data_IF_797192013507
#
_entry.id   IF_797192013507
#
_cell.length_a   1.000
_cell.length_b   1.000
_cell.length_c   1.000
_cell.angle_alpha   90.00
_cell.angle_beta   90.00
_cell.angle_gamma   90.00
#
_symmetry.space_group_name_H-M   'P 1'
#
loop_
_entity.id
_entity.type
_entity.pdbx_description
1 polymer ?
#
# COMPACT_ATOMS: atom_id res chain seq x y z
N UNK A 1 -7.79 -7.47 -18.24
CA UNK A 1 -6.33 -6.81 -17.78
C UNK A 1 -5.19 -6.65 -17.17
N UNK A 2 -4.21 -8.21 -16.78
CA UNK A 2 -3.73 -8.16 -15.87
C UNK A 2 -2.61 -7.36 -15.50
N UNK A 3 -2.22 -6.57 -14.45
CA UNK A 3 -1.27 -6.06 -13.88
C UNK A 3 -0.13 -6.75 -13.51
N UNK A 4 1.05 -6.99 -14.52
CA UNK A 4 2.29 -7.47 -14.19
C UNK A 4 2.42 -6.75 -13.41
N UNK A 5 2.47 -6.87 -12.23
CA UNK A 5 3.17 -6.57 -10.77
C UNK A 5 3.99 -7.08 -10.38
N UNK A 6 5.64 -6.50 -10.70
CA UNK A 6 6.48 -7.04 -9.81
C UNK A 6 7.12 -6.19 -8.77
N UNK A 7 7.91 -7.13 -8.40
CA UNK A 7 9.25 -6.72 -6.95
C UNK A 7 10.29 -5.54 -7.58
N UNK A 8 10.17 -4.61 -6.65
CA UNK A 8 10.74 -2.76 -6.61
C UNK A 8 9.55 -2.06 -8.05
N UNK A 9 8.62 -2.79 -8.32
CA UNK A 9 8.04 -1.74 -9.27
C UNK A 9 7.43 -0.43 -7.81
N UNK A 10 6.92 0.80 -8.48
CA UNK A 10 6.93 1.60 -7.79
C UNK A 10 5.39 2.31 -7.88
N UNK A 11 4.53 2.13 -7.50
CA UNK A 11 3.18 2.06 -7.68
C UNK A 11 2.18 3.08 -6.94
N UNK A 12 1.37 4.50 -7.17
CA UNK A 12 0.61 4.92 -6.62
C UNK A 12 -0.76 4.09 -5.81
N UNK A 13 -1.09 4.68 -4.09
CA UNK A 13 -1.63 3.40 -3.86
C UNK A 13 -2.39 4.48 -3.13
N UNK A 14 -3.88 4.19 -3.06
CA UNK A 14 -4.87 4.82 -2.14
C UNK A 14 -4.96 3.60 -0.83
N UNK A 15 -4.76 3.81 0.57
CA UNK A 15 -5.30 3.38 1.65
C UNK A 15 -6.37 3.08 2.13
N UNK A 16 -7.10 1.74 1.86
CA UNK A 16 -8.37 2.05 2.43
C UNK A 16 -8.78 1.71 3.70
N UNK A 17 -8.24 0.57 4.10
CA UNK A 17 -8.41 -0.20 5.58
C UNK A 17 -7.15 -0.30 6.27
N UNK A 18 -7.05 -0.86 7.35
CA UNK A 18 -5.89 -1.32 8.00
C UNK A 18 -6.53 -2.80 8.54
N UNK A 19 -5.37 -3.53 8.40
CA UNK A 19 -5.01 -5.10 8.75
C UNK A 19 -5.06 -4.94 10.52
N UNK A 20 -5.10 -6.50 10.48
CA UNK A 20 -5.07 -6.79 12.57
C UNK A 20 -3.81 -6.36 12.74
N UNK A 21 -2.65 -6.17 11.66
CA UNK A 21 -1.11 -6.17 12.36
C UNK A 21 -1.02 -4.44 12.18
N UNK A 22 -2.12 -3.73 11.90
CA UNK A 22 -1.39 -2.43 11.80
C UNK A 22 -1.44 -1.96 10.34
N UNK A 23 -1.06 -2.94 9.33
CA UNK A 23 -0.74 -2.78 8.41
C UNK A 23 -2.18 -1.86 7.26
N UNK A 24 -1.31 -1.00 6.53
CA UNK A 24 -2.30 0.04 5.25
C UNK A 24 -2.90 -1.24 4.59
N UNK A 25 -4.08 -1.22 4.06
CA UNK A 25 -4.68 -2.10 2.88
C UNK A 25 -4.74 -1.24 1.84
N UNK A 26 -4.80 -1.48 0.57
CA UNK A 26 -4.93 -0.90 -0.65
C UNK A 26 -5.37 -2.33 -1.74
N UNK A 27 -5.50 -1.71 -3.15
CA UNK A 27 -6.30 -2.35 -3.75
C UNK A 27 -5.16 -2.06 -5.55
N UNK A 28 -4.20 -2.70 -6.20
CA UNK A 28 -3.87 -2.81 -7.63
C UNK A 28 -4.30 -3.64 -8.63
N UNK A 29 -5.03 -2.75 -9.54
CA UNK A 29 -6.00 -3.43 -10.35
C UNK A 29 -6.40 -4.64 -10.22
N UNK A 30 -7.13 -4.77 -8.77
CA UNK A 30 -7.66 -6.03 -7.70
C UNK A 30 -6.64 -6.49 -7.00
N UNK A 31 -5.62 -6.64 -6.92
CA UNK A 31 -4.86 -7.37 -6.29
C UNK A 31 -4.55 -6.55 -5.08
N UNK A 32 -5.24 -7.45 -3.93
CA UNK A 32 -4.84 -6.56 -2.64
C UNK A 32 -3.28 -6.45 -2.35
N UNK A 33 -2.76 -5.21 -1.97
CA UNK A 33 -1.70 -4.78 -1.27
C UNK A 33 -1.35 -4.07 0.26
N UNK A 34 -0.62 -4.88 1.08
CA UNK A 34 -0.39 -4.62 1.71
C UNK A 34 0.70 -3.83 2.55
N UNK A 35 0.65 -2.51 2.98
CA UNK A 35 1.84 -1.51 3.20
C UNK A 35 1.94 -1.10 4.56
N UNK A 36 3.08 -1.51 5.08
CA UNK A 36 3.30 -1.31 6.54
C UNK A 36 3.48 0.49 6.55
N UNK A 37 3.00 0.89 7.92
CA UNK A 37 3.26 2.50 8.59
C UNK A 37 1.90 3.33 7.41
N UNK A 38 1.57 2.72 6.46
CA UNK A 38 0.78 3.44 5.90
C UNK A 38 -1.29 3.21 6.85
N UNK A 39 -1.51 4.59 6.77
CA UNK A 39 -2.83 4.88 7.06
C UNK A 39 -3.92 5.13 6.55
N UNK A 40 -5.33 4.34 6.82
CA UNK A 40 -6.67 5.23 5.85
C UNK A 40 -6.75 6.12 5.10
N UNK A 41 -7.44 6.66 4.24
CA UNK A 41 -7.43 7.60 3.93
C UNK A 41 -6.55 8.35 3.13
N UNK A 42 -5.18 7.50 3.00
CA UNK A 42 -3.63 8.03 2.83
C UNK A 42 -3.61 7.88 0.63
N UNK A 43 -2.66 8.74 0.19
CA UNK A 43 -2.21 8.31 -1.21
C UNK A 43 -1.01 7.93 -0.76
N UNK A 44 -0.14 6.97 -0.90
CA UNK A 44 0.83 6.71 -0.93
C UNK A 44 1.89 5.95 -2.45
N UNK A 45 3.04 6.52 -2.58
CA UNK A 45 3.98 5.63 -3.11
C UNK A 45 4.38 4.44 -2.55
N UNK A 46 4.24 3.52 -3.28
CA UNK A 46 4.94 1.95 -2.72
C UNK A 46 5.66 1.68 -3.38
N UNK A 47 6.51 0.55 -2.93
CA UNK A 47 7.66 -0.09 -3.50
C UNK A 47 7.24 -1.84 -3.46
N UNK A 48 6.93 -2.44 -4.49
CA UNK A 48 6.51 -3.77 -3.91
C UNK A 48 7.73 -4.34 -3.72
N UNK A 49 7.83 -5.36 -2.91
CA UNK A 49 9.11 -6.02 -2.02
C UNK A 49 8.59 -7.57 -1.79
N UNK A 50 7.64 -7.73 -2.29
CA UNK A 50 6.73 -9.40 -2.57
C UNK A 50 5.70 -9.35 -2.77
N UNK A 51 5.48 -10.69 -4.18
CA UNK A 51 4.10 -10.50 -4.92
C UNK A 51 4.17 -12.10 -4.94
N UNK A 52 2.87 -12.06 -4.53
CA UNK A 52 1.91 -13.60 -4.41
C UNK A 52 0.95 -13.48 -5.16
N UNK A 53 0.04 -14.57 -5.60
CA UNK A 53 -0.68 -15.03 -6.66
C UNK A 53 -2.10 -14.42 -6.07
N UNK A 54 -2.03 -13.94 -4.67
CA UNK A 54 -3.50 -13.15 -4.31
C UNK A 54 -3.27 -11.73 -3.71
N UNK A 55 -1.83 -11.31 -3.58
CA UNK A 55 -1.50 -10.12 -3.03
C UNK A 55 -0.43 -9.57 -3.36
N UNK A 56 0.17 -8.34 -3.14
CA UNK A 56 1.40 -8.04 -2.74
C UNK A 56 1.77 -7.21 -1.42
N UNK A 57 2.91 -7.23 -0.73
CA UNK A 57 3.86 -6.28 0.13
C UNK A 57 4.60 -5.20 -0.25
N UNK A 58 3.92 -4.23 -0.13
CA UNK A 58 5.02 -3.22 -0.44
C UNK A 58 5.40 -1.67 1.00
N UNK A 59 6.55 -1.30 0.64
CA UNK A 59 7.40 -0.49 1.42
C UNK A 59 7.00 0.68 1.17
N UNK A 60 6.06 1.47 2.58
CA UNK A 60 5.85 3.05 2.29
C UNK A 60 7.02 3.91 2.12
N UNK A 61 7.25 4.56 0.77
CA UNK A 61 8.57 5.37 0.23
C UNK A 61 7.91 6.53 0.58
N UNK A 62 6.46 7.12 0.41
CA UNK A 62 6.41 8.25 0.66
C UNK A 62 5.08 8.32 0.74
N UNK A 63 4.38 9.45 1.39
CA UNK A 63 2.96 9.72 1.72
C UNK A 63 2.20 10.79 0.56
N UNK A 64 1.83 10.56 -0.37
CA UNK A 64 1.52 12.18 -1.57
C UNK A 64 0.03 13.01 -0.45
N UNK A 65 -0.57 12.12 -0.23
CA UNK A 65 -1.43 12.92 0.70
C UNK A 65 -2.17 12.32 2.06
N UNK A 66 -1.80 12.99 3.11
CA UNK A 66 -1.64 12.40 4.86
C UNK A 66 -3.21 12.27 5.47
N UNK A 67 -3.25 11.22 5.80
CA UNK A 67 -4.40 10.84 6.89
C UNK A 67 -4.64 12.39 7.88
N UNK A 68 -5.96 12.33 8.17
CA UNK A 68 -6.42 13.65 9.13
C UNK A 68 -6.45 12.82 10.85
N UNK A 69 -5.81 11.64 10.66
CA UNK A 69 -5.50 10.97 11.81
C UNK A 69 -3.75 10.36 12.05
N UNK A 70 -3.27 10.75 11.10
CA UNK A 70 -1.90 10.81 11.03
C UNK A 70 -0.56 11.92 12.13
N UNK A 71 -0.63 11.25 13.17
CA UNK A 71 0.46 11.63 14.45
C UNK A 71 1.82 11.26 13.97
N UNK A 72 2.37 12.54 14.14
CA UNK A 72 4.28 12.09 14.44
C UNK A 72 4.18 11.57 15.60
N UNK A 73 4.91 10.14 15.40
CA UNK A 73 5.35 9.74 16.77
C UNK A 73 6.38 10.38 17.40
#
# INVERSE_FOLDING_TARGET
MNANLQVNDLILLSIKRIGINGEGIGYYKRLTVFVEGALPGEEAEVRIVERKEGYAVGELIRIKKKSRHRVLP
#
